data_IF_474446009930
#
_entry.id   IF_474446009930
#
_cell.length_a   1.000
_cell.length_b   1.000
_cell.length_c   1.000
_cell.angle_alpha   90.00
_cell.angle_beta   90.00
_cell.angle_gamma   90.00
#
_symmetry.space_group_name_H-M   'P 1'
#
loop_
_entity.id
_entity.type
_entity.pdbx_description
1 polymer ?
#
# COMPACT_ATOMS: atom_id res chain seq x y z
N UNK A 1 21.56 20.61 -8.55
CA UNK A 1 20.11 20.36 -8.79
C UNK A 1 19.22 21.74 -7.68
N UNK A 2 18.03 22.19 -7.95
CA UNK A 2 17.69 23.23 -7.74
C UNK A 2 17.38 22.32 -6.20
N UNK A 3 16.99 22.78 -5.16
CA UNK A 3 17.26 22.18 -3.58
C UNK A 3 15.71 21.69 -3.43
N UNK A 4 15.98 20.62 -3.36
CA UNK A 4 14.86 19.40 -2.76
C UNK A 4 14.64 19.49 -1.44
N UNK A 5 13.68 19.82 -0.98
CA UNK A 5 13.63 20.51 0.57
C UNK A 5 13.78 18.78 1.38
N UNK A 6 14.73 19.16 2.69
CA UNK A 6 15.17 18.57 3.18
C UNK A 6 14.06 17.74 4.09
N UNK A 7 14.12 16.24 4.09
CA UNK A 7 12.78 16.18 5.11
C UNK A 7 13.20 14.76 6.21
N UNK A 8 13.54 15.09 7.37
CA UNK A 8 13.75 14.18 8.52
C UNK A 8 12.77 13.26 9.00
N UNK A 9 12.87 12.42 10.04
CA UNK A 9 11.67 11.36 10.44
C UNK A 9 10.58 11.90 10.54
N UNK A 10 9.97 13.11 10.98
CA UNK A 10 9.07 13.74 11.09
C UNK A 10 8.89 14.50 10.38
N UNK A 11 9.07 14.59 9.02
CA UNK A 11 9.26 15.19 7.61
C UNK A 11 9.07 14.22 7.07
N UNK A 12 9.10 12.89 7.15
CA UNK A 12 8.60 11.85 6.51
C UNK A 12 6.95 11.59 5.89
N UNK A 13 6.52 12.04 7.02
CA UNK A 13 5.19 11.98 7.10
C UNK A 13 4.44 13.27 6.62
N UNK A 14 5.25 14.14 6.60
CA UNK A 14 5.40 15.62 5.46
C UNK A 14 4.71 14.74 3.76
N UNK A 15 6.25 14.47 4.00
CA UNK A 15 6.57 13.69 2.68
C UNK A 15 5.32 13.05 1.89
N UNK A 16 5.23 11.99 3.00
CA UNK A 16 3.96 11.40 2.39
C UNK A 16 2.46 11.56 1.95
N UNK A 17 2.34 12.61 3.11
CA UNK A 17 1.29 13.62 2.75
C UNK A 17 1.09 13.97 1.21
N UNK A 18 2.58 15.10 1.17
CA UNK A 18 2.40 15.74 0.14
C UNK A 18 2.40 15.00 -0.98
N UNK A 19 2.97 13.41 -1.22
CA UNK A 19 2.74 13.20 -2.39
C UNK A 19 1.44 12.70 -2.19
N UNK A 20 0.59 12.47 -1.22
CA UNK A 20 -0.84 11.78 -1.41
C UNK A 20 -1.77 13.19 -1.59
N UNK A 21 -1.44 14.06 -1.36
CA UNK A 21 -2.04 15.68 -1.48
C UNK A 21 -2.08 16.04 -3.24
N UNK A 22 -0.92 15.93 -3.60
CA UNK A 22 -0.36 15.63 -5.29
C UNK A 22 -0.99 14.71 -5.85
N UNK A 23 -1.38 13.69 -5.50
CA UNK A 23 -2.39 12.49 -5.97
C UNK A 23 -3.63 12.95 -6.62
N UNK A 24 -4.44 13.63 -5.44
CA UNK A 24 -5.16 13.81 -5.14
C UNK A 24 -6.24 15.33 -5.90
N UNK A 25 -5.32 16.13 -5.69
CA UNK A 25 -5.60 17.48 -6.86
C UNK A 25 -5.08 16.95 -7.98
N UNK A 26 -4.60 16.09 -8.50
CA UNK A 26 -4.59 15.37 -9.56
C UNK A 26 -5.75 14.76 -10.24
N UNK A 27 -6.34 14.01 -8.99
CA UNK A 27 -7.50 13.10 -9.12
C UNK A 27 -8.70 14.32 -9.70
N UNK A 28 -8.68 15.66 -8.98
CA UNK A 28 -9.82 16.54 -8.81
C UNK A 28 -9.39 17.04 -9.96
N UNK A 29 -8.73 18.06 -10.60
CA UNK A 29 -8.44 18.84 -11.30
C UNK A 29 -8.20 17.93 -12.87
N UNK A 30 -7.99 16.64 -13.07
CA UNK A 30 -8.49 16.31 -14.62
C UNK A 30 -9.84 15.69 -14.45
N UNK A 31 -11.26 15.69 -13.44
CA UNK A 31 -12.27 15.60 -13.30
C UNK A 31 -12.09 14.18 -13.49
N UNK A 32 -11.51 13.02 -12.63
CA UNK A 32 -11.75 11.51 -12.47
C UNK A 32 -12.55 10.94 -11.34
N UNK A 33 -12.12 12.33 -10.45
CA UNK A 33 -12.95 12.12 -8.63
C UNK A 33 -13.54 13.31 -8.60
N UNK A 34 -15.09 13.46 -8.05
CA UNK A 34 -15.62 14.56 -7.30
C UNK A 34 -15.65 14.12 -6.06
N UNK A 35 -15.79 14.96 -4.78
CA UNK A 35 -16.18 14.92 -3.57
C UNK A 35 -17.20 14.74 -3.23
N UNK A 36 -17.94 14.00 -2.77
CA UNK A 36 -19.21 13.55 -2.27
C UNK A 36 -19.62 12.66 -1.97
N UNK A 37 -20.17 12.76 -0.97
CA UNK A 37 -20.51 11.80 0.45
C UNK A 37 -22.02 11.10 0.31
N UNK A 38 -22.71 11.71 -1.14
CA UNK A 38 -24.13 11.22 -1.62
C UNK A 38 -23.81 9.78 -2.23
N UNK A 39 -24.50 8.94 -1.17
CA UNK A 39 -24.55 7.21 -1.20
C UNK A 39 -24.87 7.09 -2.82
N UNK A 40 -23.74 6.07 -3.40
CA UNK A 40 -24.17 5.87 -4.76
C UNK A 40 -24.67 4.16 -5.12
N UNK A 41 -25.30 3.57 -5.78
CA UNK A 41 -25.46 2.56 -6.25
C UNK A 41 -24.45 1.82 -6.83
N UNK A 42 -23.67 0.34 -5.99
CA UNK A 42 -22.57 -0.10 -6.58
C UNK A 42 -22.67 -0.86 -8.16
N UNK A 43 -23.64 -1.04 -8.55
CA UNK A 43 -23.97 -1.30 -10.13
C UNK A 43 -23.57 0.01 -11.22
N UNK A 44 -23.47 1.61 -10.48
CA UNK A 44 -23.28 2.52 -11.45
C UNK A 44 -21.78 2.12 -12.48
N UNK A 45 -21.80 2.44 -13.59
CA UNK A 45 -20.43 2.63 -14.06
C UNK A 45 -19.83 3.78 -14.23
N UNK A 46 -18.57 4.20 -13.71
CA UNK A 46 -18.14 5.44 -13.72
C UNK A 46 -17.05 5.45 -14.89
N UNK A 47 -17.35 5.34 -15.69
CA UNK A 47 -16.22 4.88 -17.21
C UNK A 47 -15.65 6.52 -17.78
N UNK A 48 -16.74 7.42 -18.18
CA UNK A 48 -17.04 9.02 -18.82
C UNK A 48 -17.12 9.58 -17.47
N UNK A 49 -17.15 9.49 -16.35
CA UNK A 49 -17.94 10.59 -15.18
C UNK A 49 -17.50 10.81 -14.52
N UNK A 50 -16.81 11.60 -13.78
CA UNK A 50 -16.07 11.60 -12.11
C UNK A 50 -16.59 10.27 -11.00
N UNK A 51 -16.14 9.60 -10.69
CA UNK A 51 -16.55 8.60 -9.65
C UNK A 51 -16.63 9.93 -8.21
N UNK A 52 -17.50 9.87 -7.70
CA UNK A 52 -18.09 10.22 -6.30
C UNK A 52 -17.18 9.88 -5.45
N UNK A 53 -16.05 10.06 -4.66
CA UNK A 53 -15.12 9.95 -3.62
C UNK A 53 -15.71 10.85 -2.71
N UNK A 54 -15.56 9.68 -1.44
CA UNK A 54 -15.47 10.23 0.21
C UNK A 54 -14.13 9.86 0.67
N UNK A 55 -13.61 9.14 -0.35
CA UNK A 55 -11.76 8.52 0.26
C UNK A 55 -10.94 8.25 -0.82
N UNK A 56 -9.62 8.67 -0.79
CA UNK A 56 -9.00 8.69 -2.16
C UNK A 56 -7.62 7.54 -1.28
N UNK A 57 -7.51 6.13 -1.60
CA UNK A 57 -6.57 5.76 -1.01
C UNK A 57 -5.38 5.03 -2.31
N UNK A 58 -4.23 5.46 -1.65
CA UNK A 58 -2.66 5.31 -2.62
C UNK A 58 -1.98 4.63 -2.14
N UNK A 59 -2.13 3.47 -2.63
CA UNK A 59 -1.21 2.11 -2.78
C UNK A 59 0.33 2.17 -3.55
N UNK A 60 1.00 1.74 -2.59
CA UNK A 60 2.80 2.05 -3.35
C UNK A 60 2.86 1.30 -2.34
N UNK A 61 4.72 1.62 -2.98
CA UNK A 61 5.52 0.81 -2.48
C UNK A 61 6.90 1.66 -1.56
N UNK A 62 6.90 1.55 -0.51
CA UNK A 62 8.27 2.51 0.54
C UNK A 62 9.16 1.92 0.25
N UNK A 63 10.09 2.57 -0.35
CA UNK A 63 11.53 2.25 -0.17
C UNK A 63 12.83 3.04 -0.41
N UNK A 64 13.71 2.68 0.21
CA UNK A 64 15.25 3.16 0.42
C UNK A 64 15.77 3.16 1.81
N UNK A 65 16.61 4.46 2.30
CA UNK A 65 17.72 3.82 3.14
C UNK A 65 18.66 3.17 3.75
N UNK A 66 18.95 2.84 2.49
CA UNK A 66 20.59 2.75 2.09
C UNK A 66 20.79 2.90 0.94
N UNK A 67 22.37 3.58 0.68
CA UNK A 67 22.91 3.52 -0.78
C UNK A 67 24.33 3.64 -0.24
N UNK A 68 24.79 2.79 -0.58
CA UNK A 68 26.59 2.18 -0.57
C UNK A 68 27.21 2.68 -1.99
N UNK A 69 27.55 3.95 -2.09
CA UNK A 69 28.39 4.00 -4.00
C UNK A 69 29.33 5.20 -3.21
N UNK A 70 30.57 5.17 -3.87
CA UNK A 70 31.80 6.19 -3.19
C UNK A 70 31.24 7.34 -4.00
N UNK A 71 30.21 7.57 -4.97
CA UNK A 71 30.08 9.10 -5.05
C UNK A 71 29.11 9.61 -4.52
N UNK A 72 28.04 9.08 -3.64
CA UNK A 72 26.91 9.49 -3.05
C UNK A 72 27.28 9.69 -1.05
N UNK A 73 27.48 10.30 -0.53
CA UNK A 73 27.06 10.99 0.83
C UNK A 73 26.05 10.12 1.23
N UNK A 74 26.63 9.23 2.45
CA UNK A 74 25.58 8.95 3.60
C UNK A 74 24.74 9.78 4.00
N UNK A 75 23.82 9.75 4.62
CA UNK A 75 22.66 10.41 4.96
C UNK A 75 22.69 9.82 6.66
N UNK A 76 23.44 11.04 7.16
CA UNK A 76 23.73 10.35 8.84
C UNK A 76 22.61 9.93 9.95
N UNK A 77 21.23 10.77 9.18
CA UNK A 77 19.50 10.77 10.15
C UNK A 77 18.79 9.72 9.81
N UNK A 78 19.34 8.79 9.41
CA UNK A 78 18.92 7.39 8.89
C UNK A 78 18.39 6.69 9.48
N UNK A 79 16.87 6.40 9.95
CA UNK A 79 15.80 5.68 11.18
C UNK A 79 16.25 4.01 10.92
N UNK A 80 16.50 3.39 9.40
CA UNK A 80 16.79 2.30 9.41
C UNK A 80 17.15 2.03 7.62
N UNK A 81 17.11 0.84 7.07
CA UNK A 81 16.93 -0.07 5.80
C UNK A 81 15.86 -0.68 5.54
N UNK A 82 14.89 0.05 5.03
CA UNK A 82 13.49 -0.63 4.39
C UNK A 82 13.90 -2.61 4.05
N UNK A 83 14.49 -2.42 3.26
CA UNK A 83 14.79 -3.35 2.50
C UNK A 83 16.61 -3.89 2.18
N UNK A 84 16.58 -5.24 2.57
CA UNK A 84 17.83 -5.56 2.55
C UNK A 84 18.79 -5.56 1.68
N UNK A 85 18.29 -5.94 0.67
CA UNK A 85 19.00 -6.76 -0.79
C UNK A 85 19.06 -6.44 -1.61
N UNK A 86 18.35 -4.72 -1.91
CA UNK A 86 18.32 -3.93 -3.28
C UNK A 86 18.93 -2.25 -2.64
N UNK A 87 19.32 -1.29 -3.06
CA UNK A 87 19.51 -0.52 -2.79
C UNK A 87 18.96 0.74 -3.53
N UNK A 88 18.03 1.00 -3.49
CA UNK A 88 17.67 2.39 -4.19
C UNK A 88 17.71 3.75 -4.11
N UNK A 89 17.83 4.04 -2.85
CA UNK A 89 18.49 5.52 -2.21
C UNK A 89 18.87 5.47 -1.19
N UNK A 90 19.37 6.30 -1.20
CA UNK A 90 20.14 7.07 0.43
C UNK A 90 18.88 7.30 1.45
N UNK A 91 17.64 7.77 0.81
CA UNK A 91 16.83 8.53 1.45
C UNK A 91 15.51 7.52 1.27
N UNK A 92 14.48 7.68 1.84
CA UNK A 92 13.08 7.26 1.79
C UNK A 92 12.18 7.98 0.44
N UNK A 93 11.90 6.64 -0.04
CA UNK A 93 11.01 7.02 -1.14
C UNK A 93 9.81 6.44 -0.98
N UNK A 94 8.34 7.30 -1.71
CA UNK A 94 7.20 6.37 -1.89
C UNK A 94 7.10 6.15 -3.72
N UNK A 95 6.44 5.10 -4.52
CA UNK A 95 5.90 5.18 -5.75
C UNK A 95 4.56 4.27 -5.61
N UNK A 96 3.83 5.16 -5.69
CA UNK A 96 2.40 4.72 -6.05
C UNK A 96 2.34 3.51 -7.40
N UNK A 97 1.44 2.54 -6.99
CA UNK A 97 1.24 1.49 -8.12
C UNK A 97 -0.12 1.20 -8.03
N UNK A 98 -0.96 1.33 -7.25
CA UNK A 98 -2.61 1.47 -7.21
C UNK A 98 -3.10 2.39 -6.82
N UNK A 99 -4.34 3.13 -6.94
CA UNK A 99 -5.01 3.83 -6.34
C UNK A 99 -6.47 3.21 -6.37
N UNK A 100 -7.05 3.13 -5.53
CA UNK A 100 -8.68 2.72 -5.09
C UNK A 100 -9.71 4.45 -4.96
N UNK A 101 -10.79 4.82 -5.17
CA UNK A 101 -11.78 5.32 -4.88
C UNK A 101 -12.54 5.11 -4.40
N UNK A 102 -13.09 5.25 -2.92
CA UNK A 102 -13.83 4.85 -1.90
C UNK A 102 -15.10 5.74 -2.16
N UNK A 103 -16.44 5.67 -1.92
CA UNK A 103 -17.66 5.78 -2.37
C UNK A 103 -18.87 5.51 -0.93
N UNK A 104 -19.40 6.26 -0.50
CA UNK A 104 -20.51 5.48 0.18
C UNK A 104 -21.55 4.70 -0.58
N UNK A 105 -21.85 3.59 -0.33
CA UNK A 105 -23.07 2.57 -0.60
C UNK A 105 -24.29 3.22 -0.31
N UNK A 106 -25.34 3.02 -1.28
CA UNK A 106 -26.56 3.03 -0.93
C UNK A 106 -26.65 1.60 -0.06
N UNK A 107 -27.04 1.13 1.26
CA UNK A 107 -27.83 0.28 1.38
C UNK A 107 -29.03 -0.04 0.83
N UNK A 108 -29.30 -1.44 0.06
CA UNK A 108 -30.65 -1.41 -0.28
C UNK A 108 -31.96 -1.22 0.17
N UNK A 109 -32.96 -0.73 0.22
CA UNK A 109 -34.16 -0.70 1.04
C UNK A 109 -34.33 -1.83 1.38
N UNK A 110 -34.93 -2.61 2.65
CA UNK A 110 -35.14 -4.20 2.78
C UNK A 110 -36.17 -4.30 1.89
N UNK A 111 -36.03 -5.62 1.10
CA UNK A 111 -37.15 -5.56 0.22
C UNK A 111 -38.24 -5.94 0.69
N UNK A 112 -39.15 -4.35 0.17
CA UNK A 112 -40.69 -4.46 0.43
C UNK A 112 -40.87 -5.76 0.39
N UNK A 113 -41.46 -6.68 0.55
CA UNK A 113 -42.40 -8.02 0.66
C UNK A 113 -43.45 -7.70 -0.22
N UNK A 114 -43.61 -7.19 -0.99
CA UNK A 114 -45.16 -7.09 -1.63
C UNK A 114 -45.55 -8.89 -1.71
N UNK A 115 -46.56 -9.25 -1.02
CA UNK A 115 -47.34 -10.35 -1.59
C UNK A 115 -47.96 -10.29 -2.47
N UNK A 116 -47.27 -10.98 -3.59
CA UNK A 116 -48.57 -11.12 -4.82
C UNK A 116 -48.17 -12.29 -5.80
N UNK A 117 -48.27 -13.72 -5.07
CA UNK A 117 -48.64 -14.56 -6.48
C UNK A 117 -47.86 -14.60 -7.58
N UNK A 118 -47.30 -15.43 -7.46
CA UNK A 118 -47.52 -17.29 -8.76
C UNK A 118 -46.18 -17.62 -9.37
N UNK A 119 -45.68 -19.23 -9.64
CA UNK A 119 -45.11 -19.71 -9.99
C UNK A 119 -44.62 -19.85 -11.53
N UNK A 120 -44.36 -19.76 -12.43
CA UNK A 120 -43.77 -20.06 -13.60
C UNK A 120 -42.04 -20.42 -14.26
N UNK A 121 -41.62 -21.43 -14.16
CA UNK A 121 -40.57 -22.07 -14.89
C UNK A 121 -39.14 -21.27 -14.46
N UNK A 122 -37.73 -22.37 -14.70
CA UNK A 122 -36.37 -21.74 -14.36
C UNK A 122 -35.22 -21.62 -16.24
N UNK A 123 -34.70 -20.40 -15.91
CA UNK A 123 -33.93 -20.36 -16.63
C UNK A 123 -32.86 -19.75 -16.26
N UNK A 124 -31.29 -20.62 -16.03
CA UNK A 124 -29.79 -20.34 -16.28
C UNK A 124 -29.55 -19.23 -15.08
N UNK A 125 -28.23 -20.00 -14.67
CA UNK A 125 -27.39 -19.23 -13.24
C UNK A 125 -26.26 -17.89 -14.17
N UNK A 126 -26.89 -16.97 -14.09
CA UNK A 126 -25.59 -16.30 -14.34
C UNK A 126 -25.23 -15.81 -12.67
N UNK A 127 -23.85 -15.56 -12.78
CA UNK A 127 -22.86 -15.39 -11.63
C UNK A 127 -22.78 -14.58 -10.33
N UNK A 128 -22.92 -14.84 -9.10
CA UNK A 128 -22.80 -13.93 -8.38
C UNK A 128 -22.09 -12.62 -7.95
N UNK A 129 -22.11 -11.44 -8.26
CA UNK A 129 -21.81 -10.02 -7.51
C UNK A 129 -21.53 -10.14 -6.14
N UNK A 130 -20.68 -10.63 -5.56
CA UNK A 130 -21.24 -10.53 -4.09
C UNK A 130 -20.61 -8.92 -3.39
N UNK A 131 -21.70 -8.63 -2.58
CA UNK A 131 -21.58 -7.45 -1.86
C UNK A 131 -21.59 -8.22 -0.24
N UNK A 132 -20.56 -7.37 -0.51
CA UNK A 132 -19.85 -8.28 1.37
C UNK A 132 -20.50 -7.30 2.40
N UNK A 133 -21.30 -7.96 3.26
CA UNK A 133 -21.57 -7.48 4.72
C UNK A 133 -20.96 -8.01 6.06
N UNK A 134 -20.18 -7.20 6.73
CA UNK A 134 -20.02 -6.92 7.78
C UNK A 134 -20.55 -6.82 9.01
N UNK A 135 -21.19 -8.01 9.75
CA UNK A 135 -22.03 -7.40 10.90
C UNK A 135 -20.69 -7.59 12.10
N UNK A 136 -20.67 -6.33 12.32
CA UNK A 136 -20.19 -6.12 13.56
C UNK A 136 -20.60 -5.64 14.54
N UNK A 137 -20.55 -6.17 15.89
CA UNK A 137 -21.18 -6.39 17.57
C UNK A 137 -21.46 -4.63 17.84
N UNK A 138 -22.12 -4.60 18.11
CA UNK A 138 -23.09 -3.74 19.21
C UNK A 138 -22.88 -1.89 18.53
N UNK A 139 -23.28 -1.36 17.66
CA UNK A 139 -23.34 -0.14 18.49
C UNK A 139 -23.36 1.27 17.59
N UNK A 140 -23.15 1.46 15.78
CA UNK A 140 -23.17 2.28 14.91
C UNK A 140 -23.52 1.85 13.10
N UNK A 141 -24.69 1.76 12.97
CA UNK A 141 -24.86 1.22 11.23
C UNK A 141 -23.71 2.11 10.38
N UNK A 142 -22.47 1.24 10.04
CA UNK A 142 -21.88 1.91 9.00
C UNK A 142 -22.54 1.76 7.75
N UNK A 143 -22.45 3.16 7.32
CA UNK A 143 -22.91 3.00 5.93
C UNK A 143 -21.57 1.68 4.92
N UNK A 144 -22.04 0.68 3.96
CA UNK A 144 -21.43 -0.14 3.63
C UNK A 144 -20.68 0.72 2.45
N UNK A 145 -18.91 0.73 2.59
CA UNK A 145 -18.57 1.47 1.22
C UNK A 145 -18.26 0.55 0.09
N UNK A 146 -18.08 1.32 -1.01
CA UNK A 146 -18.06 0.90 -2.37
C UNK A 146 -16.66 1.07 -3.00
N UNK A 147 -15.60 0.57 -3.14
CA UNK A 147 -14.17 0.40 -3.48
C UNK A 147 -14.20 0.08 -5.20
N UNK A 148 -13.48 1.15 -5.89
CA UNK A 148 -13.65 1.55 -7.49
C UNK A 148 -11.83 1.28 -7.51
N UNK A 149 -11.26 0.64 -7.95
CA UNK A 149 -10.05 0.30 -8.33
C UNK A 149 -9.72 1.54 -9.77
N UNK A 150 -8.47 2.05 -9.78
CA UNK A 150 -8.11 3.05 -11.15
C UNK A 150 -7.77 2.15 -12.06
N UNK A 151 -8.21 2.10 -13.19
CA UNK A 151 -6.64 1.36 -14.07
C UNK A 151 -5.31 1.23 -13.75
N UNK A 152 -4.34 0.65 -14.25
CA UNK A 152 -3.13 1.60 -14.73
C UNK A 152 -2.60 2.52 -15.46
N UNK A 153 -3.29 2.88 -16.67
CA UNK A 153 -3.47 3.31 -17.36
C UNK A 153 -4.05 4.75 -16.42
N UNK A 154 -5.16 5.29 -15.57
CA UNK A 154 -5.74 5.94 -15.17
C UNK A 154 -4.29 6.30 -14.35
N UNK A 155 -3.71 5.08 -13.42
CA UNK A 155 -2.97 5.61 -12.33
C UNK A 155 -1.42 6.19 -12.90
N UNK A 156 -1.13 5.67 -14.20
CA UNK A 156 -0.06 6.06 -14.60
C UNK A 156 -0.63 7.89 -15.38
N UNK A 157 -1.19 8.10 -15.68
CA UNK A 157 -1.88 9.37 -16.07
C UNK A 157 -1.88 10.63 -15.22
N UNK A 158 -2.78 10.09 -13.74
CA UNK A 158 -2.88 10.83 -12.50
C UNK A 158 -1.53 10.94 -11.79
N UNK A 159 -0.83 10.14 -12.03
CA UNK A 159 0.72 10.40 -11.27
C UNK A 159 1.67 11.58 -11.96
N UNK A 160 1.29 10.66 -13.49
CA UNK A 160 2.26 11.91 -14.46
C UNK A 160 1.96 13.21 -14.11
N UNK A 161 0.41 13.75 -14.12
CA UNK A 161 -0.13 15.06 -13.94
C UNK A 161 0.09 15.72 -12.44
N UNK A 162 0.33 14.78 -11.42
CA UNK A 162 0.86 14.79 -9.81
C UNK A 162 2.03 15.27 -10.12
N UNK A 163 3.10 14.56 -10.58
CA UNK A 163 4.67 15.00 -10.90
C UNK A 163 4.98 15.96 -11.29
N UNK A 164 4.33 16.63 -12.34
CA UNK A 164 4.51 17.41 -13.31
C UNK A 164 4.05 18.76 -12.21
N UNK A 165 3.06 18.93 -11.24
CA UNK A 165 2.65 19.92 -10.50
C UNK A 165 3.42 19.96 -8.90
N UNK A 166 4.16 18.62 -8.49
CA UNK A 166 4.31 18.04 -7.28
C UNK A 166 5.46 17.22 -7.45
N UNK A 167 7.05 17.63 -7.49
CA UNK A 167 8.41 16.89 -8.02
C UNK A 167 8.35 15.83 -7.32
N UNK A 168 8.14 15.61 -6.18
CA UNK A 168 7.99 14.41 -4.93
C UNK A 168 7.17 13.26 -5.48
N UNK A 169 6.49 13.21 -6.49
CA UNK A 169 5.70 12.20 -6.81
C UNK A 169 6.08 11.74 -8.28
N UNK A 170 6.56 10.68 -7.67
CA UNK A 170 7.18 9.46 -8.60
C UNK A 170 6.36 8.03 -8.31
N UNK A 171 6.49 7.65 -9.67
CA UNK A 171 5.23 6.38 -9.50
C UNK A 171 5.84 5.02 -10.13
N UNK A 172 5.55 4.37 -9.94
CA UNK A 172 5.73 2.79 -10.57
C UNK A 172 5.32 2.61 -12.20
N UNK A 173 6.83 3.42 -12.96
CA UNK A 173 6.07 3.46 -14.76
C UNK A 173 6.21 2.68 -15.33
N UNK A 174 5.22 1.85 -15.96
CA UNK A 174 5.12 0.80 -17.32
C UNK A 174 6.47 0.79 -17.69
N UNK A 175 7.24 -0.81 -17.53
CA UNK A 175 8.31 -1.00 -18.39
C UNK A 175 8.19 -1.32 -19.59
N UNK A 176 7.10 -2.11 -20.31
CA UNK A 176 6.72 -2.22 -21.94
C UNK A 176 5.10 -2.15 -21.32
N UNK A 177 4.68 -1.86 -22.39
CA UNK A 177 3.19 -2.19 -22.97
C UNK A 177 2.44 -2.78 -23.92
N UNK A 178 2.02 -3.75 -24.48
CA UNK A 178 1.73 -4.33 -24.88
C UNK A 178 0.76 -5.89 -24.86
N UNK A 179 0.56 -6.66 -25.48
CA UNK A 179 0.22 -7.89 -25.93
C UNK A 179 1.07 -8.60 -24.98
N UNK A 180 0.25 -9.74 -24.10
CA UNK A 180 0.73 -10.62 -22.79
C UNK A 180 1.94 -11.00 -23.01
N UNK A 181 2.03 -11.76 -24.14
CA UNK A 181 3.14 -12.51 -24.93
C UNK A 181 4.18 -11.99 -24.51
N UNK A 182 4.36 -10.68 -24.88
CA UNK A 182 5.35 -9.51 -25.39
C UNK A 182 5.50 -9.14 -23.71
N UNK A 183 4.86 -8.62 -23.02
CA UNK A 183 5.04 -8.46 -21.67
C UNK A 183 5.64 -9.77 -20.73
N UNK A 184 5.32 -10.99 -20.79
CA UNK A 184 5.80 -12.11 -20.40
C UNK A 184 7.40 -12.62 -20.73
N UNK A 185 7.41 -11.87 -22.22
CA UNK A 185 8.91 -11.90 -22.64
C UNK A 185 9.68 -10.94 -21.94
N UNK A 186 8.81 -10.30 -20.99
CA UNK A 186 10.42 -9.36 -20.00
C UNK A 186 11.65 -10.07 -19.22
N UNK A 187 12.61 -9.96 -19.36
CA UNK A 187 13.90 -10.52 -19.22
C UNK A 187 13.65 -10.15 -17.97
N UNK A 188 13.78 -10.45 -16.67
CA UNK A 188 13.76 -10.48 -15.48
C UNK A 188 15.13 -10.82 -14.79
N UNK A 189 15.77 -11.87 -15.10
CA UNK A 189 17.02 -11.78 -14.45
C UNK A 189 18.55 -11.27 -14.91
N UNK A 190 19.33 -10.92 -13.92
CA UNK A 190 20.37 -10.15 -14.34
C UNK A 190 19.94 -8.81 -14.92
N UNK A 191 19.10 -8.01 -14.44
CA UNK A 191 18.83 -7.10 -15.08
C UNK A 191 19.05 -5.86 -13.95
N UNK A 192 19.45 -4.84 -14.34
CA UNK A 192 19.37 -3.78 -12.87
C UNK A 192 18.20 -2.73 -12.89
N UNK A 193 18.20 -2.68 -11.38
CA UNK A 193 17.12 -1.50 -10.89
C UNK A 193 17.42 -0.62 -11.80
N UNK A 194 16.24 0.56 -12.04
CA UNK A 194 16.29 1.62 -12.40
C UNK A 194 16.25 2.75 -12.30
N UNK A 195 15.55 2.17 -10.99
CA UNK A 195 15.03 3.55 -9.93
C UNK A 195 16.32 4.57 -9.37
N UNK A 196 17.76 3.94 -9.13
CA UNK A 196 18.44 4.74 -8.94
C UNK A 196 18.72 5.80 -9.99
N UNK A 197 19.10 5.29 -11.21
CA UNK A 197 18.90 6.33 -12.53
C UNK A 197 17.79 7.38 -12.55
N UNK A 198 16.26 6.90 -11.99
CA UNK A 198 15.26 7.85 -11.96
C UNK A 198 15.48 8.82 -10.84
N UNK A 199 16.16 8.90 -10.15
CA UNK A 199 16.71 9.68 -8.88
C UNK A 199 17.88 10.44 -8.90
N UNK A 200 18.86 10.47 -10.26
CA UNK A 200 19.70 11.05 -10.89
C UNK A 200 21.13 10.26 -9.81
N UNK A 201 21.22 9.27 -9.58
CA UNK A 201 21.52 8.47 -8.60
C UNK A 201 22.66 7.54 -9.55
N UNK A 202 23.78 7.39 -9.28
CA UNK A 202 25.10 6.55 -9.84
C UNK A 202 24.60 4.72 -9.61
N UNK A 203 24.56 4.32 -10.74
CA UNK A 203 24.62 2.63 -10.88
C UNK A 203 25.50 2.03 -9.77
N UNK A 204 24.64 1.01 -9.09
CA UNK A 204 25.70 0.12 -7.80
C UNK A 204 25.66 -1.26 -9.05
N UNK A 205 27.08 -1.42 -9.30
CA UNK A 205 27.29 -2.78 -9.78
C UNK A 205 26.47 -3.94 -9.23
N UNK A 206 25.74 -4.86 -9.48
CA UNK A 206 25.23 -6.46 -8.84
C UNK A 206 23.96 -5.97 -8.24
N UNK A 207 23.29 -4.66 -8.08
CA UNK A 207 22.41 -4.18 -7.41
C UNK A 207 20.36 -4.76 -8.72
N UNK A 208 20.43 -5.54 -8.87
CA UNK A 208 19.54 -6.20 -9.59
C UNK A 208 18.55 -6.35 -9.29
N UNK A 209 17.04 -5.67 -10.05
CA UNK A 209 15.43 -6.12 -9.30
C UNK A 209 14.87 -7.17 -9.22
N UNK A 210 13.97 -6.32 -8.40
CA UNK A 210 13.55 -8.02 -7.20
C UNK A 210 12.80 -8.98 -8.55
N UNK A 211 12.18 -8.10 -9.42
CA UNK A 211 11.28 -8.65 -10.72
C UNK A 211 10.39 -7.44 -11.06
N UNK A 212 9.12 -7.90 -11.85
CA UNK A 212 8.17 -7.15 -12.51
C UNK A 212 6.66 -7.57 -11.90
N UNK A 213 6.17 -6.70 -12.97
CA UNK A 213 4.29 -7.17 -12.03
C UNK A 213 3.70 -6.82 -13.60
N UNK A 214 3.00 -7.86 -13.91
CA UNK A 214 2.14 -8.15 -14.80
C UNK A 214 0.97 -7.33 -15.17
N UNK A 215 0.30 -6.98 -15.43
CA UNK A 215 -1.18 -6.54 -14.99
C UNK A 215 -1.86 -6.05 -16.73
N UNK A 216 -3.48 -6.53 -16.94
CA UNK A 216 -4.19 -5.76 -17.94
C UNK A 216 -4.08 -3.93 -17.75
N UNK A 217 -3.44 -3.20 -18.42
CA UNK A 217 -3.33 -1.41 -18.65
C UNK A 217 -4.62 -1.14 -18.64
N UNK A 218 -6.17 -1.35 -18.96
CA UNK A 218 -6.70 -0.46 -19.18
C UNK A 218 -8.08 -1.25 -18.28
N UNK A 219 -8.16 -2.36 -17.67
CA UNK A 219 -8.56 -2.79 -16.55
C UNK A 219 -8.94 -2.16 -15.42
N UNK A 220 -9.93 -1.51 -14.94
CA UNK A 220 -10.49 -1.34 -13.53
C UNK A 220 -10.45 -2.68 -12.39
N UNK A 221 -10.05 -3.08 -11.35
CA UNK A 221 -10.06 -4.21 -10.90
C UNK A 221 -8.61 -4.95 -10.30
N UNK A 222 -8.43 -4.85 -9.00
CA UNK A 222 -7.17 -4.79 -8.36
C UNK A 222 -6.39 -6.26 -8.72
N UNK A 223 -7.31 -7.35 -8.97
CA UNK A 223 -6.59 -8.55 -8.93
C UNK A 223 -6.32 -9.75 -10.01
N UNK A 224 -6.23 -8.96 -11.33
CA UNK A 224 -5.52 -9.49 -11.99
C UNK A 224 -3.68 -9.04 -12.55
N UNK A 225 -3.46 -10.02 -11.55
CA UNK A 225 -1.82 -9.86 -10.96
C UNK A 225 -1.05 -11.37 -11.46
N UNK A 226 0.04 -10.86 -12.49
CA UNK A 226 1.22 -11.98 -12.65
C UNK A 226 2.51 -11.49 -12.26
N UNK A 227 2.76 -11.68 -10.88
CA UNK A 227 4.55 -11.60 -10.72
C UNK A 227 5.27 -12.30 -10.93
N UNK A 228 6.51 -11.51 -11.57
CA UNK A 228 7.38 -12.31 -11.93
C UNK A 228 8.81 -12.20 -11.11
N UNK A 229 8.94 -12.86 -10.38
CA UNK A 229 10.59 -12.28 -9.16
C UNK A 229 11.99 -13.14 -9.68
N UNK A 230 12.74 -12.93 -9.36
CA UNK A 230 14.04 -13.38 -9.62
C UNK A 230 14.50 -14.45 -8.95
N UNK A 231 14.89 -15.42 -9.04
CA UNK A 231 14.53 -16.35 -7.87
C UNK A 231 15.47 -16.62 -6.54
N UNK A 232 16.49 -16.11 -7.08
CA UNK A 232 17.68 -15.66 -5.74
C UNK A 232 18.58 -13.97 -6.27
N UNK A 233 17.95 -12.86 -5.18
CA UNK A 233 19.00 -12.37 -4.70
C UNK A 233 20.21 -12.58 -4.50
N UNK A 234 21.59 -11.49 -4.94
CA UNK A 234 22.66 -11.21 -4.14
C UNK A 234 22.43 -11.33 -3.25
N UNK A 235 23.15 -11.59 -2.28
CA UNK A 235 23.46 -10.95 -0.70
C UNK A 235 24.28 -9.37 -0.94
N UNK A 236 23.67 -8.50 -0.51
CA UNK A 236 23.92 -6.85 -0.58
C UNK A 236 25.45 -6.81 0.16
N UNK A 237 25.94 -5.87 -0.11
CA UNK A 237 27.23 -5.20 0.43
C UNK A 237 26.89 -4.67 1.72
N UNK A 238 26.93 -5.04 2.77
CA UNK A 238 26.59 -4.26 4.33
C UNK A 238 27.47 -2.91 4.26
N UNK A 239 26.78 -1.83 4.89
CA UNK A 239 28.04 -0.77 4.93
C UNK A 239 28.37 -1.47 6.95
N UNK A 240 29.01 -1.08 6.72
CA UNK A 240 30.19 -0.89 8.19
C UNK A 240 29.41 -0.10 9.41
N UNK A 241 28.32 -0.42 10.14
CA UNK A 241 27.34 0.46 10.82
C UNK A 241 28.44 0.81 11.54
N UNK A 242 28.68 2.18 11.85
CA UNK A 242 29.40 2.76 13.49
C UNK A 242 28.61 2.40 14.09
N UNK A 243 29.24 1.50 15.50
CA UNK A 243 28.68 1.24 16.83
C UNK A 243 29.07 2.48 17.71
N UNK A 244 28.09 3.67 17.73
CA UNK A 244 27.51 4.91 18.22
C UNK A 244 26.74 4.29 19.53
N UNK A 245 26.84 3.89 20.50
CA UNK A 245 26.07 4.25 21.84
C UNK A 245 25.94 5.86 21.99
N UNK A 246 24.82 6.18 22.25
CA UNK A 246 24.45 7.43 22.68
C UNK A 246 23.31 7.21 23.16
N UNK A 247 22.95 7.67 24.95
CA UNK A 247 22.04 7.59 25.93
C UNK A 247 21.61 9.08 25.75
N UNK A 248 20.12 9.40 25.31
CA UNK A 248 19.66 10.25 25.42
C UNK A 248 18.28 9.97 26.32
N UNK A 249 18.17 10.42 27.49
CA UNK A 249 17.08 10.37 27.90
C UNK A 249 15.75 11.56 28.10
N UNK A 250 15.11 11.46 27.42
CA UNK A 250 13.75 12.31 27.71
C UNK A 250 12.65 11.45 27.38
N UNK A 251 11.71 11.67 28.48
CA UNK A 251 10.03 11.12 28.57
C UNK A 251 9.29 11.62 28.17
N UNK A 252 7.96 11.23 27.26
CA UNK A 252 6.96 11.52 26.59
C UNK A 252 5.60 11.00 27.69
N UNK A 253 4.32 11.48 28.15
CA UNK A 253 3.48 11.25 28.93
C UNK A 253 2.65 10.47 28.13
N UNK A 254 2.03 9.49 28.89
CA UNK A 254 0.40 8.93 28.58
C UNK A 254 -0.16 9.05 27.43
N UNK A 255 -0.41 10.28 26.53
CA UNK A 255 -0.97 11.15 25.88
C UNK A 255 -0.64 11.00 24.54
N UNK A 256 0.50 10.54 24.59
CA UNK A 256 1.10 9.89 22.97
C UNK A 256 0.58 8.41 22.30
N UNK A 257 0.03 7.67 23.24
CA UNK A 257 -0.29 6.30 22.55
C UNK A 257 -1.38 6.15 21.98
N UNK A 258 -2.35 7.07 22.27
CA UNK A 258 -3.79 7.13 21.34
C UNK A 258 -3.60 7.29 19.48
N UNK A 259 -2.98 8.62 19.47
CA UNK A 259 -3.16 8.71 18.01
C UNK A 259 -2.31 7.79 17.50
N UNK A 260 -1.43 7.17 17.67
CA UNK A 260 -1.24 6.01 16.55
C UNK A 260 -1.63 4.41 17.23
N UNK A 261 -2.13 4.55 18.56
CA UNK A 261 -3.64 3.25 17.80
C UNK A 261 -4.19 3.72 16.82
N UNK A 262 -4.88 4.96 16.50
CA UNK A 262 -5.75 5.50 15.35
C UNK A 262 -5.14 5.04 14.39
N UNK A 263 -3.53 5.38 14.27
CA UNK A 263 -3.38 4.73 13.11
C UNK A 263 -3.00 3.56 12.63
N UNK A 264 -2.51 2.77 14.02
CA UNK A 264 -2.39 1.41 13.69
C UNK A 264 -4.14 0.77 13.10
N UNK A 265 -5.46 1.21 13.73
CA UNK A 265 -6.48 0.99 13.69
C UNK A 265 -6.68 1.39 12.22
N UNK A 266 -6.04 2.08 11.32
CA UNK A 266 -6.45 2.91 9.76
C UNK A 266 -5.98 1.96 9.02
N UNK A 267 -4.70 1.22 9.27
CA UNK A 267 -3.71 0.69 8.77
C UNK A 267 -4.13 -0.97 8.84
N UNK A 268 -5.21 -1.08 9.79
CA UNK A 268 -5.77 -2.83 9.80
C UNK A 268 -6.68 -2.89 8.91
N UNK A 269 -6.30 -2.72 7.66
CA UNK A 269 -7.27 -3.49 6.50
C UNK A 269 -6.71 -4.43 5.85
N UNK A 270 -7.77 -5.18 5.26
CA UNK A 270 -7.94 -7.11 4.51
C UNK A 270 -6.69 -6.58 3.52
N UNK A 271 -6.78 -5.81 2.91
CA UNK A 271 -5.33 -5.32 1.73
C UNK A 271 -4.04 -5.22 2.52
N UNK A 272 -3.83 -4.72 3.56
CA UNK A 272 -2.71 -4.52 4.35
C UNK A 272 -2.21 -5.77 4.51
N UNK A 273 -2.91 -6.61 4.96
CA UNK A 273 -2.41 -7.79 6.20
C UNK A 273 -2.20 -8.77 4.16
N UNK A 274 -3.17 -8.35 3.39
CA UNK A 274 -2.61 -9.61 2.20
C UNK A 274 -1.31 -8.79 1.50
N UNK A 275 -1.16 -8.06 1.36
CA UNK A 275 0.05 -7.12 0.69
C UNK A 275 1.53 -7.93 1.31
N UNK A 276 1.23 -7.57 3.18
CA UNK A 276 2.16 -8.22 4.07
C UNK A 276 2.40 -9.88 3.63
N UNK A 277 1.62 -10.40 3.77
CA UNK A 277 1.38 -11.80 3.43
C UNK A 277 1.86 -12.12 2.05
N UNK A 278 1.28 -11.78 1.13
CA UNK A 278 2.27 -11.69 0.07
C UNK A 278 4.03 -11.74 -0.33
N UNK A 279 4.67 -11.11 0.68
CA UNK A 279 6.12 -12.01 1.01
C UNK A 279 6.33 -13.18 1.72
N UNK A 280 5.51 -13.14 2.58
CA UNK A 280 5.97 -14.96 3.09
C UNK A 280 5.08 -15.91 2.59
N UNK A 281 3.58 -15.64 1.91
CA UNK A 281 3.00 -16.80 1.58
C UNK A 281 2.11 -17.52 3.35
N UNK A 282 0.79 -17.79 2.81
CA UNK A 282 -0.21 -18.15 3.46
C UNK A 282 -0.04 -19.09 4.79
N UNK A 283 0.84 -19.54 5.33
CA UNK A 283 1.42 -20.42 5.99
C UNK A 283 0.93 -19.81 7.17
N UNK A 284 0.70 -20.86 8.14
CA UNK A 284 0.46 -20.49 9.74
C UNK A 284 1.70 -20.53 10.37
N UNK A 285 2.77 -20.78 10.15
CA UNK A 285 4.04 -21.00 10.39
C UNK A 285 4.77 -19.80 10.22
N UNK A 286 4.46 -18.70 8.97
CA UNK A 286 5.01 -17.55 9.20
C UNK A 286 4.46 -16.28 9.31
N UNK A 287 3.04 -16.48 10.37
CA UNK A 287 2.24 -15.22 11.36
C UNK A 287 3.31 -14.68 11.85
N UNK A 288 4.08 -15.04 12.71
CA UNK A 288 4.40 -14.24 13.61
C UNK A 288 5.15 -13.37 12.65
N UNK A 289 6.32 -13.54 11.82
CA UNK A 289 7.44 -13.15 10.41
C UNK A 289 6.34 -11.94 10.13
N UNK A 290 5.02 -12.08 9.90
CA UNK A 290 4.14 -11.16 9.13
C UNK A 290 3.83 -10.30 10.34
N UNK A 291 3.33 -10.79 11.77
CA UNK A 291 3.22 -9.71 12.84
C UNK A 291 4.37 -8.84 13.05
N UNK A 292 5.31 -9.67 12.99
CA UNK A 292 6.90 -8.78 12.83
C UNK A 292 6.77 -7.45 12.03
N UNK A 293 6.81 -7.77 10.84
CA UNK A 293 7.00 -6.87 9.57
C UNK A 293 5.86 -5.60 9.86
N UNK A 294 4.13 -5.81 9.84
CA UNK A 294 3.51 -5.51 10.24
C UNK A 294 3.50 -4.39 11.26
N UNK A 295 4.13 -4.71 12.92
CA UNK A 295 4.48 -3.83 13.50
C UNK A 295 5.81 -3.18 13.31
N UNK A 296 6.88 -3.46 12.47
CA UNK A 296 7.87 -2.78 11.91
C UNK A 296 7.23 -1.71 11.05
N UNK A 297 6.71 -1.87 10.07
CA UNK A 297 6.08 -0.73 9.70
C UNK A 297 5.26 0.60 9.94
N UNK A 298 4.34 -0.24 11.14
CA UNK A 298 3.56 0.80 11.76
C UNK A 298 4.77 1.72 12.81
N UNK A 299 5.85 1.03 13.04
CA UNK A 299 6.77 1.51 14.41
C UNK A 299 7.80 2.47 13.07
N UNK A 300 7.97 1.87 12.07
CA UNK A 300 8.81 3.23 10.97
C UNK A 300 8.21 4.44 10.70
N UNK A 301 6.50 4.40 11.14
CA UNK A 301 6.31 5.92 10.92
C UNK A 301 5.76 6.35 12.07
N UNK A 302 6.62 5.58 13.37
CA UNK A 302 5.83 6.48 14.73
C UNK A 302 7.75 7.44 15.27
N UNK A 303 7.59 8.85 14.95
CA UNK A 303 9.05 9.48 15.61
C UNK A 303 9.03 9.43 16.88
N UNK A 304 9.71 8.25 17.25
CA UNK A 304 9.97 8.11 18.34
C UNK A 304 11.43 7.20 18.50
N UNK A 305 12.59 7.54 19.12
CA UNK A 305 13.49 6.52 19.34
C UNK A 305 13.52 5.28 19.82
N UNK A 306 13.89 4.91 18.49
CA UNK A 306 13.88 2.82 18.62
C UNK A 306 14.75 2.30 19.64
N UNK A 307 15.65 3.01 20.14
CA UNK A 307 16.53 2.42 21.53
C UNK A 307 15.42 3.05 22.79
N UNK A 308 14.63 3.53 22.29
CA UNK A 308 13.56 4.15 24.18
C UNK A 308 13.31 3.10 24.72
N UNK A 309 13.49 3.06 25.80
CA UNK A 309 12.34 2.20 26.75
C UNK A 309 10.73 2.17 26.18
N UNK A 310 10.56 3.35 25.80
CA UNK A 310 9.02 3.72 25.03
C UNK A 310 8.63 3.11 24.26
N UNK A 311 9.62 3.03 22.83
CA UNK A 311 9.24 2.05 21.65
C UNK A 311 9.24 0.59 21.83
N UNK A 312 10.14 0.25 22.85
CA UNK A 312 9.31 -1.22 23.30
C UNK A 312 8.24 -1.72 23.69
N UNK A 313 7.55 -0.73 24.92
CA UNK A 313 6.35 -0.52 25.36
C UNK A 313 5.49 -0.44 24.46
N UNK A 314 5.84 0.83 23.68
CA UNK A 314 4.30 0.73 22.50
C UNK A 314 4.45 -0.56 21.61
N UNK A 315 5.91 -0.67 20.75
CA UNK A 315 5.78 -1.99 20.07
C UNK A 315 5.11 -3.21 20.94
N UNK A 316 5.21 -3.55 21.80
CA UNK A 316 4.65 -4.70 22.63
C UNK A 316 3.11 -4.62 22.28
N UNK A 317 2.74 -3.26 22.69
CA UNK A 317 0.60 -2.74 22.67
C UNK A 317 0.21 -3.38 21.02
N UNK A 318 0.96 -2.64 20.32
CA UNK A 318 1.04 -2.70 18.61
C UNK A 318 1.27 -4.33 18.19
N UNK A 319 1.92 -4.99 18.76
CA UNK A 319 2.23 -6.24 18.37
C UNK A 319 0.84 -7.77 19.00
N UNK A 320 0.59 -7.02 20.47
CA UNK A 320 -0.55 -8.03 20.82
C UNK A 320 -2.42 -7.54 19.69
N UNK A 321 -2.36 -5.86 19.51
CA UNK A 321 -3.48 -5.50 19.01
C UNK A 321 -3.24 -6.54 16.92
N UNK A 322 -2.14 -6.16 16.43
CA UNK A 322 -1.90 -6.51 15.06
C UNK A 322 -1.62 -7.83 15.53
N UNK A 323 -1.41 -8.39 16.04
CA UNK A 323 -1.45 -9.76 16.06
C UNK A 323 -2.88 -10.38 16.17
N UNK A 324 -3.86 -10.03 17.40
CA UNK A 324 -5.30 -10.50 17.25
C UNK A 324 -5.38 -10.37 15.89
N UNK A 325 -5.44 -8.99 15.22
CA UNK A 325 -6.26 -8.91 13.56
C UNK A 325 -5.50 -10.00 12.49
N UNK A 326 -4.02 -10.11 12.24
CA UNK A 326 -3.73 -10.90 11.69
C UNK A 326 -4.07 -12.44 11.74
N UNK A 327 -4.22 -12.69 13.21
CA UNK A 327 -4.88 -13.95 13.36
C UNK A 327 -6.19 -14.43 12.70
N UNK A 328 -7.22 -13.13 13.08
CA UNK A 328 -8.18 -13.52 12.02
C UNK A 328 -8.09 -13.43 10.99
N UNK A 329 -7.30 -12.22 10.39
CA UNK A 329 -7.45 -12.53 8.82
C UNK A 329 -6.59 -14.27 8.30
N UNK A 330 -5.78 -14.53 9.24
CA UNK A 330 -5.68 -16.30 8.85
C UNK A 330 -6.78 -17.28 8.83
N UNK A 331 -7.46 -16.74 9.98
CA UNK A 331 -8.26 -18.29 10.24
C UNK A 331 -9.34 -18.07 9.18
N UNK A 332 -9.93 -16.30 8.79
CA UNK A 332 -10.42 -16.19 7.55
C UNK A 332 -10.51 -16.55 6.17
N UNK A 333 -8.84 -16.13 6.29
CA UNK A 333 -8.16 -16.86 4.30
C UNK A 333 -8.29 -18.24 4.63
N UNK A 334 -8.19 -18.92 5.80
CA UNK A 334 -8.46 -20.88 6.10
C UNK A 334 -9.34 -21.25 5.87
N UNK A 335 -10.59 -20.56 5.84
CA UNK A 335 -11.89 -21.12 5.66
C UNK A 335 -12.40 -21.18 4.37
N UNK A 336 -11.93 -19.59 3.98
CA UNK A 336 -12.15 -19.70 2.14
C UNK A 336 -11.34 -21.22 1.41
N UNK A 337 -9.76 -20.84 2.16
CA UNK A 337 -9.45 -22.13 1.42
C UNK A 337 -9.90 -23.35 1.41
N UNK A 338 -11.11 -23.50 2.31
CA UNK A 338 -11.55 -24.63 2.45
C UNK A 338 -13.59 -24.90 2.54
N UNK A 339 -13.65 -23.56 1.43
CA UNK A 339 -14.98 -23.25 1.42
C UNK A 339 -16.12 -23.31 2.37
N UNK A 340 -15.99 -23.18 3.58
CA UNK A 340 -16.53 -22.61 4.61
C UNK A 340 -17.07 -21.09 4.51
N UNK A 341 -16.36 -20.23 3.65
CA UNK A 341 -17.16 -19.20 3.50
C UNK A 341 -16.66 -18.64 2.21
#
# INVERSE_FOLDING_TARGET
MPDTPFYSFHLYTDYLREVALGVVDSLLSTNMVMASDTPIDPSDKYEDTPIPATRVVVFGELYGGVYVHPDVAPVEENPATIQPHIQYSPRYHFHPFDIAVVSLSQTPPPFSTSPCDTPTTPASPASPSAAFTTTDVEGEATTPEVVQWLSPKEVDVTCRDASAKCPLVTWAQPLVTGPLSECMATKVEGVHTTLPGLLGLPQIKGNFWEGVVIRPYLARGGHRVVKFKVKKLPKVIKAKTPKGKTKAKATPPDTVLAPYLSLLATLQTEDRAQSIVSHYGVDVSVMSSVVKEYVSEVMGLIPIDTDSPDAAKIAKTLRGQAGAFIRQYFNQAGRRARGQI
#
